data_IF_119328904287
#
_entry.id   IF_119328904287
#
_cell.length_a   1.000
_cell.length_b   1.000
_cell.length_c   1.000
_cell.angle_alpha   90.00
_cell.angle_beta   90.00
_cell.angle_gamma   90.00
#
_symmetry.space_group_name_H-M   'P 1'
#
loop_
_entity.id
_entity.type
_entity.pdbx_description
1 polymer ?
#
# COMPACT_ATOMS: atom_id res chain seq x y z
N UNK A 1 4.92 -3.40 -34.72
CA UNK A 1 4.74 -3.30 -32.80
C UNK A 1 4.15 -2.26 -31.96
N UNK A 2 3.03 -2.48 -31.39
CA UNK A 2 2.02 -1.34 -30.46
C UNK A 2 2.38 -1.84 -29.10
N UNK A 3 2.67 -1.19 -28.25
CA UNK A 3 2.59 -1.39 -26.63
C UNK A 3 1.69 -0.32 -26.10
N UNK A 4 0.92 -0.81 -24.87
CA UNK A 4 -0.19 -0.08 -24.06
C UNK A 4 0.95 0.43 -22.40
N UNK A 5 1.70 0.89 -22.23
CA UNK A 5 2.22 1.37 -20.71
C UNK A 5 1.10 1.98 -19.43
N UNK A 6 0.80 0.88 -18.88
CA UNK A 6 0.00 1.49 -17.86
C UNK A 6 1.27 1.99 -16.41
N UNK A 7 0.56 2.86 -15.69
CA UNK A 7 0.45 3.28 -14.28
C UNK A 7 0.18 1.49 -13.40
N UNK A 8 0.97 1.57 -12.28
CA UNK A 8 -0.03 0.72 -11.52
C UNK A 8 -0.74 1.22 -10.28
N UNK A 9 0.12 2.17 -9.28
CA UNK A 9 -0.90 2.44 -8.41
C UNK A 9 -1.77 3.89 -8.79
N UNK A 10 -2.99 3.58 -8.44
CA UNK A 10 -4.81 4.12 -8.65
C UNK A 10 -4.75 4.35 -10.28
N UNK A 11 -4.19 3.41 -11.24
CA UNK A 11 -4.31 3.03 -12.66
C UNK A 11 -5.17 1.49 -12.44
N UNK A 12 -4.07 0.82 -12.37
CA UNK A 12 -4.55 -0.80 -12.34
C UNK A 12 -4.71 -1.54 -11.09
N UNK A 13 -3.93 -0.96 -10.14
CA UNK A 13 -4.32 -1.13 -8.11
C UNK A 13 -5.32 -0.06 -7.58
N UNK A 14 -6.20 -0.26 -7.07
CA UNK A 14 -7.04 0.70 -5.75
C UNK A 14 -5.73 0.68 -4.89
N UNK A 15 -4.52 1.59 -5.15
CA UNK A 15 -3.69 1.18 -3.62
C UNK A 15 -4.27 2.12 -2.33
N UNK A 16 -4.92 3.08 -2.47
CA UNK A 16 -5.58 3.19 -1.82
C UNK A 16 -6.47 3.08 -1.02
N UNK A 17 -7.19 2.27 -1.04
CA UNK A 17 -8.52 1.22 -1.08
C UNK A 17 -7.09 0.29 -0.37
N UNK A 18 -6.61 -0.30 -0.79
CA UNK A 18 -5.69 -2.04 -0.68
C UNK A 18 -4.70 -1.29 0.97
N UNK A 19 -4.39 -0.22 0.86
CA UNK A 19 -3.76 0.76 1.92
C UNK A 19 -4.36 0.58 3.03
N UNK A 20 -5.48 1.26 3.49
CA UNK A 20 -6.49 1.58 3.91
C UNK A 20 -6.81 0.11 4.89
N UNK A 21 -7.18 -0.87 3.71
CA UNK A 21 -7.69 -2.32 4.72
C UNK A 21 -6.36 -2.80 5.17
N UNK A 22 -5.31 -2.70 4.94
CA UNK A 22 -4.33 -3.31 5.49
C UNK A 22 -4.02 -2.78 6.51
N UNK A 23 -3.66 -1.36 6.69
CA UNK A 23 -3.51 -0.61 7.75
C UNK A 23 -4.53 -0.83 9.03
N UNK A 24 -6.34 -1.13 8.89
CA UNK A 24 -7.16 -1.47 9.40
C UNK A 24 -6.89 -2.81 9.99
N UNK A 25 -6.53 -3.70 9.32
CA UNK A 25 -6.61 -4.89 9.54
C UNK A 25 -4.86 -5.05 10.57
N UNK A 26 -4.22 -3.96 10.34
CA UNK A 26 -2.47 -4.26 11.37
C UNK A 26 -3.04 -3.88 12.43
N UNK A 27 -3.93 -2.73 12.41
CA UNK A 27 -4.12 -1.84 13.96
C UNK A 27 -5.34 -2.95 14.47
N UNK A 28 -5.98 -3.36 14.25
CA UNK A 28 -6.95 -4.42 15.07
C UNK A 28 -6.61 -5.77 15.08
N UNK A 29 -6.29 -6.23 14.49
CA UNK A 29 -5.99 -7.84 14.80
C UNK A 29 -3.86 -7.83 15.02
N UNK A 30 -3.12 -7.08 14.37
CA UNK A 30 -1.50 -7.47 15.21
C UNK A 30 -1.67 -6.15 16.42
N UNK A 31 -2.30 -4.93 16.49
CA UNK A 31 -2.00 -4.03 17.53
C UNK A 31 -3.19 -4.20 18.65
N UNK A 32 -4.67 -4.87 18.38
CA UNK A 32 -5.55 -5.18 19.23
C UNK A 32 -6.23 -3.62 19.60
N UNK A 33 -5.56 -2.38 18.86
CA UNK A 33 -6.52 -1.49 19.10
C UNK A 33 -7.77 -1.56 18.86
N UNK A 34 -8.77 -0.76 19.63
CA UNK A 34 -10.24 0.06 19.86
C UNK A 34 -10.42 0.87 18.62
N UNK A 35 -11.71 0.77 18.02
CA UNK A 35 -12.02 1.73 17.02
C UNK A 35 -11.60 3.05 16.61
N UNK A 36 -11.57 3.34 18.17
CA UNK A 36 -11.34 5.21 17.60
C UNK A 36 -9.88 5.43 17.64
N UNK A 37 -8.68 3.97 18.46
CA UNK A 37 -7.84 4.32 17.71
C UNK A 37 -6.82 3.82 16.45
N UNK A 38 -7.78 2.73 15.94
CA UNK A 38 -7.45 2.07 14.81
C UNK A 38 -7.79 3.11 13.71
N UNK A 39 -8.54 4.02 14.05
CA UNK A 39 -9.39 5.78 13.04
C UNK A 39 -8.27 6.07 13.09
N UNK A 40 -7.51 7.06 13.80
CA UNK A 40 -6.47 7.75 14.04
C UNK A 40 -5.56 7.32 13.53
N UNK A 41 -4.98 5.65 13.97
CA UNK A 41 -3.90 5.70 13.18
C UNK A 41 -4.11 5.65 12.22
N UNK A 42 -5.16 4.86 11.05
CA UNK A 42 -5.38 4.29 9.82
C UNK A 42 -5.14 6.19 9.26
N UNK A 43 -5.84 7.11 9.88
CA UNK A 43 -5.32 8.51 9.33
C UNK A 43 -4.05 8.99 9.22
N UNK A 44 -3.16 8.92 10.44
CA UNK A 44 -2.13 8.67 10.56
C UNK A 44 -1.18 8.51 9.32
N UNK A 45 -1.39 6.93 9.46
CA UNK A 45 -0.13 6.20 8.55
C UNK A 45 -0.36 7.00 7.21
N UNK A 46 -1.73 7.04 6.77
CA UNK A 46 -1.86 7.56 4.71
C UNK A 46 -1.35 9.12 4.74
N UNK A 47 -1.35 9.75 5.70
CA UNK A 47 -0.94 11.24 6.05
C UNK A 47 0.83 10.63 6.24
N UNK A 48 1.94 10.03 6.55
CA UNK A 48 2.60 9.92 6.36
C UNK A 48 3.42 8.82 4.96
N UNK A 49 2.33 7.88 4.77
CA UNK A 49 2.83 7.05 3.53
C UNK A 49 3.09 8.31 2.12
N UNK A 50 2.27 9.45 2.49
CA UNK A 50 2.12 10.82 1.29
C UNK A 50 2.37 9.77 0.28
N UNK A 51 1.03 9.16 -0.53
CA UNK A 51 0.65 8.17 -1.96
C UNK A 51 2.02 7.73 -2.34
N UNK A 52 2.45 7.26 -1.03
CA UNK A 52 3.84 5.49 -1.76
C UNK A 52 5.41 6.21 -1.72
N UNK A 53 5.26 8.10 -1.93
CA UNK A 53 6.47 8.63 -1.79
C UNK A 53 7.60 8.67 -0.05
N UNK A 54 6.92 7.92 0.61
CA UNK A 54 7.80 7.62 1.97
C UNK A 54 7.40 6.29 2.20
N UNK A 55 8.73 5.63 2.26
CA UNK A 55 8.97 4.04 2.63
C UNK A 55 8.42 3.97 3.88
N UNK A 56 8.05 2.41 3.88
CA UNK A 56 7.39 2.22 5.23
C UNK A 56 8.03 2.11 6.42
N UNK A 57 9.44 1.73 6.12
CA UNK A 57 10.66 2.08 7.20
C UNK A 57 10.39 3.51 8.11
N UNK A 58 9.97 4.76 7.60
CA UNK A 58 10.05 5.93 8.01
C UNK A 58 8.51 5.82 8.61
N UNK A 59 7.66 5.65 7.58
CA UNK A 59 6.70 5.50 8.23
C UNK A 59 6.27 4.77 9.76
N UNK A 60 6.98 3.54 9.72
CA UNK A 60 6.80 2.94 10.82
C UNK A 60 7.53 3.76 12.28
N UNK A 61 8.64 3.67 11.52
CA UNK A 61 9.24 4.87 12.89
C UNK A 61 8.56 5.43 13.47
N UNK A 62 8.31 6.68 12.74
CA UNK A 62 7.27 7.60 13.17
C UNK A 62 6.31 6.79 14.14
N UNK A 63 5.32 6.56 13.55
CA UNK A 63 4.38 5.46 13.90
C UNK A 63 4.27 4.82 15.47
N UNK A 64 5.40 4.46 15.21
CA UNK A 64 6.06 3.95 16.73
C UNK A 64 5.86 4.51 17.59
N UNK A 65 6.77 6.04 17.59
CA UNK A 65 6.83 6.79 18.46
C UNK A 65 5.97 7.50 19.24
N UNK A 66 4.92 7.84 17.62
CA UNK A 66 3.70 8.73 18.01
C UNK A 66 2.23 7.54 18.84
N UNK A 67 2.30 6.45 18.37
CA UNK A 67 1.21 5.63 18.99
C UNK A 67 2.02 4.63 20.68
N UNK A 68 3.36 5.25 20.54
CA UNK A 68 3.87 4.10 21.95
C UNK A 68 4.21 2.52 21.65
N UNK A 69 4.16 2.51 20.34
CA UNK A 69 4.13 0.75 19.88
C UNK A 69 5.60 0.59 20.42
N UNK A 70 5.27 0.28 21.95
CA UNK A 70 6.94 -0.73 22.34
C UNK A 70 7.77 -1.82 22.62
N UNK A 71 6.25 -2.59 22.10
CA UNK A 71 6.51 -4.11 21.56
C UNK A 71 7.16 -3.97 20.04
N UNK A 72 7.07 -3.18 19.37
CA UNK A 72 7.21 -3.85 18.28
C UNK A 72 8.35 -2.73 17.83
N UNK A 73 9.48 -3.33 16.77
CA UNK A 73 10.76 -2.58 15.71
C UNK A 73 9.97 -2.21 14.11
N UNK A 74 10.80 -1.45 13.52
CA UNK A 74 10.18 -1.16 12.50
C UNK A 74 10.89 -2.10 11.61
N UNK A 75 11.79 -3.14 12.05
CA UNK A 75 11.56 -4.50 11.18
C UNK A 75 10.84 -5.23 11.01
N UNK A 76 10.03 -5.45 12.15
CA UNK A 76 8.96 -6.35 12.51
C UNK A 76 7.78 -6.05 11.28
N UNK A 77 7.68 -4.61 11.77
CA UNK A 77 6.45 -4.29 10.83
C UNK A 77 6.91 -3.86 9.57
N UNK A 78 7.90 -3.55 9.06
CA UNK A 78 8.12 -3.36 7.62
C UNK A 78 7.88 -5.47 7.25
N UNK A 79 8.56 -5.73 7.75
CA UNK A 79 8.22 -7.50 7.53
C UNK A 79 6.76 -7.88 7.00
N UNK A 80 5.77 -7.15 8.07
CA UNK A 80 4.63 -7.42 8.20
C UNK A 80 4.23 -7.15 7.05
N UNK A 81 4.24 -5.80 6.60
CA UNK A 81 3.55 -5.13 5.42
C UNK A 81 4.35 -5.52 4.54
N UNK A 82 5.74 -5.90 4.21
CA UNK A 82 6.21 -6.73 2.73
C UNK A 82 5.80 -8.16 2.20
N UNK A 83 5.25 -8.84 3.74
CA UNK A 83 4.49 -10.11 3.15
C UNK A 83 3.24 -10.08 3.51
N UNK A 84 2.07 -8.89 4.03
CA UNK A 84 1.15 -9.16 3.58
C UNK A 84 0.22 -8.10 2.79
N UNK A 85 0.64 -6.94 2.63
CA UNK A 85 0.58 -5.96 1.67
C UNK A 85 -0.55 -6.66 0.60
N UNK A 86 0.28 -7.24 -0.26
CA UNK A 86 -0.53 -7.96 -0.88
C UNK A 86 -1.79 -8.53 -1.05
N UNK A 87 -1.91 -9.10 0.18
CA UNK A 87 -3.23 -9.97 0.12
C UNK A 87 -4.60 -9.07 0.57
N UNK A 88 -4.19 -7.52 0.55
CA UNK A 88 -5.55 -6.43 0.40
C UNK A 88 -5.37 -6.03 -0.45
N UNK A 89 -4.35 -6.09 -1.70
CA UNK A 89 -4.81 -5.42 -2.57
C UNK A 89 -5.88 -5.83 -3.76
N UNK A 90 -6.28 -4.50 -4.05
CA UNK A 90 -7.81 -4.58 -5.04
C UNK A 90 -7.32 -4.19 -6.09
N UNK A 91 -8.10 -5.09 -7.46
CA UNK A 91 -7.64 -3.82 -9.11
C UNK A 91 -8.35 -2.86 -8.91
N UNK A 92 -8.25 -1.76 -9.33
CA UNK A 92 -8.95 -0.36 -9.80
C UNK A 92 -10.34 -0.60 -11.02
N UNK A 93 -11.46 -0.18 -10.60
CA UNK A 93 -12.53 -0.85 -11.31
C UNK A 93 -12.70 -0.46 -12.53
N UNK A 94 -12.75 -1.70 -13.48
CA UNK A 94 -12.17 -1.58 -14.55
C UNK A 94 -11.01 -2.06 -15.27
N UNK A 95 -9.77 -2.15 -14.81
CA UNK A 95 -8.58 -2.28 -14.90
C UNK A 95 -8.23 -3.70 -15.62
N UNK A 96 -8.81 -4.86 -15.55
CA UNK A 96 -9.01 -5.81 -16.14
C UNK A 96 -9.49 -5.84 -17.26
N UNK A 97 -10.98 -5.01 -17.49
CA UNK A 97 -11.73 -4.91 -18.89
C UNK A 97 -10.81 -4.00 -19.63
N UNK A 98 -9.77 -3.20 -19.13
CA UNK A 98 -8.89 -2.15 -20.11
C UNK A 98 -7.74 -2.98 -21.03
N UNK A 99 -7.06 -3.61 -19.79
CA UNK A 99 -6.00 -4.08 -20.35
C UNK A 99 -6.06 -5.40 -21.29
N UNK A 100 -7.13 -6.06 -20.78
CA UNK A 100 -7.54 -7.39 -22.12
C UNK A 100 -8.36 -6.38 -23.04
N UNK A 101 -8.99 -5.16 -22.80
CA UNK A 101 -9.38 -4.59 -24.25
C UNK A 101 -8.34 -4.30 -25.44
N UNK A 102 -7.50 -3.75 -24.47
CA UNK A 102 -5.76 -3.48 -25.64
C UNK A 102 -4.95 -4.92 -25.56
N UNK A 103 -5.01 -5.58 -24.97
CA UNK A 103 -4.35 -6.65 -25.44
C UNK A 103 -4.99 -7.46 -26.59
N UNK A 104 -6.48 -7.77 -26.86
CA UNK A 104 -7.46 -7.91 -27.94
C UNK A 104 -7.27 -7.48 -29.30
N UNK A 105 -6.45 -5.53 -29.00
CA UNK A 105 -6.47 -4.94 -29.96
C UNK A 105 -4.88 -4.83 -30.80
N UNK A 106 -3.95 -6.27 -30.02
CA UNK A 106 -2.59 -6.61 -30.38
C UNK A 106 -1.75 -4.94 -30.08
N UNK A 107 -2.02 -4.80 -28.95
CA UNK A 107 -1.02 -4.04 -27.91
C UNK A 107 -0.26 -5.02 -26.86
N UNK A 108 0.97 -5.13 -26.81
CA UNK A 108 1.61 -5.72 -25.65
C UNK A 108 1.41 -4.68 -24.36
N UNK A 109 0.82 -5.09 -23.41
CA UNK A 109 0.92 -4.29 -22.46
C UNK A 109 2.52 -4.39 -21.28
N UNK A 110 2.72 -2.95 -21.01
CA UNK A 110 3.55 -2.86 -20.09
C UNK A 110 3.34 -2.17 -18.97
N UNK A 111 3.89 -2.57 -17.39
CA UNK A 111 4.34 -1.74 -16.55
C UNK A 111 5.22 -0.67 -16.02
N UNK A 112 4.94 0.63 -15.74
CA UNK A 112 5.47 1.61 -15.21
C UNK A 112 4.96 1.47 -13.34
N UNK A 113 6.32 1.84 -12.76
CA UNK A 113 6.03 1.85 -11.65
C UNK A 113 6.76 2.97 -10.95
N UNK A 114 6.58 3.38 -9.96
CA UNK A 114 7.55 4.22 -8.90
C UNK A 114 7.98 3.07 -8.00
N UNK A 115 9.01 3.06 -7.44
CA UNK A 115 9.68 2.67 -6.26
C UNK A 115 10.43 2.99 -5.54
N UNK A 116 10.21 3.86 -3.89
CA UNK A 116 10.87 4.43 -3.36
C UNK A 116 11.51 3.31 -1.94
N UNK A 117 12.44 3.47 -2.03
CA UNK A 117 13.51 2.26 -1.21
C UNK A 117 14.06 3.45 -0.33
N UNK A 118 13.93 3.00 1.74
CA UNK A 118 14.46 3.50 2.15
C UNK A 118 14.93 2.59 3.43
N UNK A 119 16.62 2.74 3.54
CA UNK A 119 17.24 3.04 4.38
C UNK A 119 18.09 3.54 4.13
N UNK A 120 18.96 4.63 4.96
CA UNK A 120 19.80 5.39 5.09
C UNK A 120 21.30 4.43 4.21
#
# INVERSE_FOLDING_TARGET
MQAALFDLDETLLDRSGSLRDFVTWQSQEIFKAGDANTNTFIERFIVLDQKGMVWKDRVYELLIQEFGLKGWTVDQLLDIYVTRFCEFCRPRLGAEKVVEAFQRRGFKPGLVYNLVYSRD
#
